data_IF_118647471107
#
_entry.id   IF_118647471107
#
_cell.length_a   1.000
_cell.length_b   1.000
_cell.length_c   1.000
_cell.angle_alpha   90.00
_cell.angle_beta   90.00
_cell.angle_gamma   90.00
#
_symmetry.space_group_name_H-M   'P 1'
#
loop_
_entity.id
_entity.type
_entity.pdbx_description
1 polymer ?
#
# COMPACT_ATOMS: atom_id res chain seq x y z
N UNK A 1 18.38 -28.11 -39.10
CA UNK A 1 18.90 -26.63 -38.78
C UNK A 1 18.81 -25.76 -37.80
N UNK A 2 19.89 -25.20 -37.47
CA UNK A 2 19.76 -24.68 -35.58
C UNK A 2 19.77 -23.02 -36.25
N UNK A 3 18.69 -22.24 -36.26
CA UNK A 3 18.90 -21.06 -36.24
C UNK A 3 18.90 -20.29 -34.96
N UNK A 4 20.17 -19.70 -35.25
CA UNK A 4 20.86 -18.74 -34.20
C UNK A 4 20.00 -17.11 -34.07
N UNK A 5 19.39 -17.10 -33.39
CA UNK A 5 18.90 -15.49 -32.66
C UNK A 5 20.03 -14.80 -32.54
N UNK A 6 20.59 -14.29 -33.00
CA UNK A 6 21.21 -12.77 -32.72
C UNK A 6 21.01 -11.91 -31.87
N UNK A 7 21.98 -11.49 -30.78
CA UNK A 7 22.33 -10.81 -29.94
C UNK A 7 22.39 -9.35 -30.53
N UNK A 8 21.09 -8.13 -30.55
CA UNK A 8 21.50 -7.39 -31.17
C UNK A 8 21.73 -6.02 -29.55
N UNK A 9 23.05 -5.59 -29.55
CA UNK A 9 23.58 -4.95 -28.63
C UNK A 9 23.67 -3.59 -29.21
N UNK A 10 22.73 -2.35 -29.12
CA UNK A 10 23.16 -1.05 -28.61
C UNK A 10 21.96 -0.15 -28.28
N UNK A 11 21.83 0.83 -27.95
CA UNK A 11 22.47 2.21 -27.78
C UNK A 11 22.99 2.68 -26.31
N UNK A 12 24.02 3.32 -25.97
CA UNK A 12 24.17 4.26 -24.63
C UNK A 12 23.40 5.54 -25.09
N UNK A 13 22.55 5.85 -24.58
CA UNK A 13 22.12 7.49 -24.68
C UNK A 13 22.72 8.54 -23.76
N UNK A 14 23.83 8.80 -24.30
CA UNK A 14 24.52 9.90 -23.57
C UNK A 14 23.34 11.26 -23.32
N UNK A 15 23.16 11.57 -21.89
CA UNK A 15 22.46 12.32 -21.37
C UNK A 15 23.40 12.98 -20.98
N UNK A 16 22.84 14.62 -22.14
CA UNK A 16 23.42 15.82 -20.94
C UNK A 16 22.86 16.34 -20.04
N UNK A 17 24.04 16.32 -18.83
CA UNK A 17 23.36 16.92 -17.75
C UNK A 17 23.47 18.53 -17.90
N UNK A 18 22.56 18.61 -18.14
CA UNK A 18 22.46 20.26 -18.25
C UNK A 18 22.16 20.91 -16.75
N UNK A 19 23.54 21.05 -16.27
CA UNK A 19 23.66 21.73 -15.04
C UNK A 19 22.51 22.83 -14.69
N UNK A 20 21.81 21.99 -13.53
CA UNK A 20 20.85 22.92 -12.57
C UNK A 20 21.18 24.21 -11.83
N UNK A 21 21.29 25.33 -12.08
CA UNK A 21 22.16 26.51 -11.82
C UNK A 21 22.11 25.91 -10.15
N UNK A 22 23.19 26.27 -9.36
CA UNK A 22 23.72 26.37 -7.88
C UNK A 22 23.15 27.29 -7.35
N UNK A 23 21.57 26.63 -6.64
CA UNK A 23 20.82 28.18 -5.86
C UNK A 23 21.64 28.49 -4.94
N UNK A 24 22.53 29.89 -5.19
CA UNK A 24 23.41 30.67 -4.10
C UNK A 24 22.92 30.55 -2.82
N UNK A 25 23.81 29.72 -1.46
CA UNK A 25 23.43 29.99 -0.04
C UNK A 25 23.53 31.67 0.26
N UNK A 26 21.97 32.24 0.04
CA UNK A 26 22.67 33.31 1.01
C UNK A 26 22.63 33.26 2.47
N UNK A 27 23.33 33.94 3.09
CA UNK A 27 23.80 34.02 4.50
C UNK A 27 22.72 33.43 5.70
N UNK A 28 23.11 31.97 5.83
CA UNK A 28 22.07 31.19 6.34
C UNK A 28 21.57 31.96 8.20
N UNK A 29 20.29 32.27 8.33
CA UNK A 29 19.99 32.61 9.41
C UNK A 29 19.63 31.06 9.86
N UNK A 30 20.56 31.01 11.42
CA UNK A 30 20.65 29.39 11.97
C UNK A 30 18.81 29.39 12.23
N UNK A 31 18.43 27.83 12.05
CA UNK A 31 17.07 27.39 12.26
C UNK A 31 17.03 27.48 13.37
N UNK A 32 15.77 27.83 13.89
CA UNK A 32 15.60 26.94 15.53
C UNK A 32 14.12 26.22 15.35
N UNK A 33 13.29 26.15 16.23
CA UNK A 33 12.17 25.60 16.85
C UNK A 33 11.18 26.42 16.91
N UNK A 34 10.11 26.31 16.12
CA UNK A 34 9.08 27.77 15.97
C UNK A 34 9.28 28.10 14.98
N UNK A 35 10.55 28.15 14.03
CA UNK A 35 10.69 28.90 13.11
C UNK A 35 9.63 28.84 11.73
N UNK A 36 9.10 29.93 11.34
CA UNK A 36 8.30 30.01 9.71
C UNK A 36 9.52 30.17 8.74
N UNK A 37 9.76 29.27 7.68
CA UNK A 37 10.49 29.46 6.16
C UNK A 37 9.65 29.68 5.69
N UNK A 38 10.09 30.78 4.83
CA UNK A 38 10.13 31.37 3.85
C UNK A 38 10.54 31.63 2.18
N UNK A 39 11.62 30.89 2.66
CA UNK A 39 12.86 30.53 1.35
C UNK A 39 13.38 28.81 1.57
N UNK A 40 13.79 28.44 0.84
CA UNK A 40 14.71 27.27 0.70
C UNK A 40 15.94 26.94 1.61
N UNK A 41 16.15 26.47 2.33
CA UNK A 41 16.53 26.35 4.00
C UNK A 41 17.12 24.65 4.20
N UNK A 42 18.46 25.06 4.28
CA UNK A 42 18.99 23.39 5.02
C UNK A 42 19.37 23.59 6.29
N UNK A 43 19.35 22.57 6.76
CA UNK A 43 19.39 22.68 8.49
C UNK A 43 20.95 22.09 8.56
N UNK A 44 21.24 23.07 9.26
CA UNK A 44 23.24 22.83 9.76
C UNK A 44 23.40 22.00 11.18
N UNK A 45 22.21 21.52 12.10
CA UNK A 45 22.46 20.54 13.10
C UNK A 45 20.62 20.50 13.25
N UNK A 46 20.64 19.07 14.29
CA UNK A 46 19.72 18.62 14.74
C UNK A 46 19.10 19.73 15.54
N UNK A 47 17.88 20.28 15.28
CA UNK A 47 16.55 20.00 16.27
C UNK A 47 15.96 19.39 17.35
N UNK A 48 16.39 19.90 18.69
CA UNK A 48 15.26 19.14 20.02
C UNK A 48 14.50 20.43 20.08
N UNK A 49 12.74 19.96 19.53
CA UNK A 49 12.17 21.21 20.11
C UNK A 49 10.79 20.26 20.79
N UNK A 50 10.82 21.25 21.96
CA UNK A 50 9.49 21.36 23.11
C UNK A 50 8.38 20.69 22.29
N UNK A 51 7.43 19.36 22.71
CA UNK A 51 6.05 19.14 22.41
C UNK A 51 4.91 19.99 22.86
N UNK A 52 5.25 21.24 22.58
CA UNK A 52 4.43 22.24 22.94
C UNK A 52 3.88 22.62 21.60
N UNK A 53 2.79 22.87 21.53
CA UNK A 53 2.06 23.92 19.99
C UNK A 53 2.77 24.48 19.56
N UNK A 54 2.71 25.60 18.32
CA UNK A 54 1.90 24.19 17.21
C UNK A 54 2.69 23.49 16.26
N UNK A 55 3.93 23.79 16.25
CA UNK A 55 4.57 22.73 15.32
C UNK A 55 6.13 22.97 15.56
N UNK A 56 7.17 22.34 15.13
CA UNK A 56 9.06 21.93 15.35
C UNK A 56 8.99 23.36 14.32
N UNK A 57 9.02 22.83 13.09
CA UNK A 57 9.15 23.80 11.89
C UNK A 57 7.73 24.16 11.10
N UNK A 58 7.70 25.47 10.42
CA UNK A 58 6.10 25.79 9.80
C UNK A 58 7.09 26.15 8.35
N UNK A 59 6.30 25.70 6.78
CA UNK A 59 6.97 25.61 5.55
C UNK A 59 5.69 26.64 4.92
N UNK A 60 5.96 27.81 4.97
CA UNK A 60 5.04 28.61 4.52
C UNK A 60 4.94 29.82 3.01
N UNK A 61 6.29 29.74 2.57
CA UNK A 61 7.04 30.09 1.40
C UNK A 61 6.23 28.83 0.27
N UNK A 62 6.31 29.11 -0.83
CA UNK A 62 5.60 28.30 -2.26
C UNK A 62 7.12 28.35 -2.90
N UNK A 63 6.71 26.99 -3.35
CA UNK A 63 7.85 26.03 -3.94
C UNK A 63 8.90 26.35 -3.17
N UNK A 64 9.34 26.35 -1.76
CA UNK A 64 10.62 26.04 -1.36
C UNK A 64 10.90 24.82 -1.12
N UNK A 65 11.90 24.32 -0.78
CA UNK A 65 12.60 23.09 -0.55
C UNK A 65 13.21 23.36 1.40
N UNK A 66 12.82 22.50 2.06
CA UNK A 66 13.53 22.37 3.04
C UNK A 66 14.14 20.72 3.55
N UNK A 67 15.97 21.60 3.31
CA UNK A 67 16.75 19.78 3.33
C UNK A 67 17.11 19.78 4.73
N UNK A 68 16.63 19.09 5.50
CA UNK A 68 17.37 18.52 6.97
C UNK A 68 18.47 18.16 6.66
N UNK A 69 19.46 17.90 5.46
CA UNK A 69 20.76 18.06 5.85
C UNK A 69 21.47 16.45 6.17
N UNK A 70 20.61 15.62 6.37
CA UNK A 70 20.76 14.54 7.39
C UNK A 70 20.53 14.78 8.96
N UNK A 71 20.28 15.82 9.59
CA UNK A 71 19.99 16.05 10.53
C UNK A 71 18.63 15.80 11.16
N UNK A 72 18.46 15.53 12.50
CA UNK A 72 16.82 14.85 13.13
C UNK A 72 16.18 16.17 13.38
N UNK A 73 14.76 16.32 13.62
CA UNK A 73 13.87 17.04 14.20
C UNK A 73 13.23 16.41 15.28
N UNK A 74 13.30 16.51 16.15
CA UNK A 74 12.85 15.43 17.71
C UNK A 74 12.31 16.20 18.35
N UNK A 75 11.08 15.78 18.88
CA UNK A 75 9.98 16.17 19.82
C UNK A 75 10.71 15.57 21.54
N UNK A 76 10.56 16.86 22.37
CA UNK A 76 11.43 16.96 23.87
C UNK A 76 10.02 17.30 24.50
N UNK A 77 9.94 16.17 25.95
CA UNK A 77 9.02 16.25 26.64
C UNK A 77 8.65 15.09 26.63
N UNK A 78 7.33 15.51 27.48
CA UNK A 78 5.99 14.25 27.11
C UNK A 78 5.19 14.18 25.97
N UNK A 79 4.78 12.95 25.96
CA UNK A 79 3.97 13.26 24.77
C UNK A 79 2.63 13.55 24.52
N UNK A 80 2.64 14.42 23.15
CA UNK A 80 1.66 15.36 23.10
C UNK A 80 1.10 15.11 21.41
N UNK A 81 -0.53 14.07 21.23
CA UNK A 81 -0.69 13.92 20.04
C UNK A 81 -0.93 15.19 18.56
N UNK A 82 -0.91 16.35 20.01
CA UNK A 82 -1.49 17.33 18.89
C UNK A 82 0.43 18.36 18.77
N UNK A 83 0.83 17.85 18.59
CA UNK A 83 2.49 18.14 18.77
C UNK A 83 2.76 17.89 16.68
N UNK A 84 3.46 19.05 16.55
CA UNK A 84 3.17 18.67 14.73
C UNK A 84 4.70 18.64 14.51
N UNK A 85 5.61 17.95 14.13
CA UNK A 85 7.05 18.43 13.23
C UNK A 85 7.03 19.45 12.59
N UNK A 86 6.66 18.61 10.93
CA UNK A 86 6.61 19.91 9.97
C UNK A 86 5.80 20.40 9.34
N UNK A 87 5.02 21.67 9.84
CA UNK A 87 3.77 21.96 9.05
C UNK A 87 3.65 22.41 7.26
N UNK A 88 3.17 22.52 6.57
CA UNK A 88 2.71 22.80 4.78
C UNK A 88 2.26 23.27 4.59
N UNK A 89 2.14 25.13 4.40
CA UNK A 89 1.01 25.44 4.06
C UNK A 89 1.05 25.66 2.49
N UNK A 90 1.77 25.53 1.56
CA UNK A 90 2.14 25.62 0.42
C UNK A 90 2.86 24.77 -0.08
N UNK A 91 2.68 24.50 -1.64
CA UNK A 91 3.19 23.49 -2.43
C UNK A 91 5.22 23.65 -1.98
N UNK A 92 5.59 22.33 -1.75
CA UNK A 92 6.96 22.06 -1.48
C UNK A 92 7.66 20.73 -1.48
N UNK A 93 8.93 21.06 -0.90
CA UNK A 93 9.71 19.56 -0.65
C UNK A 93 10.67 19.58 0.82
N UNK A 94 10.58 18.65 1.10
CA UNK A 94 11.15 18.06 2.81
C UNK A 94 11.95 16.78 2.04
N UNK A 95 13.03 17.30 2.60
CA UNK A 95 13.96 15.59 2.11
C UNK A 95 15.14 15.92 3.45
N UNK A 96 15.80 15.02 3.38
CA UNK A 96 16.91 14.16 3.60
C UNK A 96 17.36 14.28 5.09
N UNK A 97 16.53 13.57 6.40
CA UNK A 97 17.02 13.76 7.45
C UNK A 97 15.86 12.86 8.38
N UNK A 98 15.70 13.20 9.46
CA UNK A 98 15.16 12.34 10.45
C UNK A 98 13.82 13.48 11.12
N UNK A 99 12.70 13.29 11.26
CA UNK A 99 11.29 13.33 11.96
C UNK A 99 11.38 12.62 12.88
N UNK A 100 10.94 13.00 13.95
CA UNK A 100 10.90 11.63 15.10
C UNK A 100 10.12 12.02 16.37
N UNK A 101 9.08 11.46 16.82
CA UNK A 101 8.27 11.47 17.99
C UNK A 101 7.31 11.80 18.39
N UNK A 102 6.49 12.93 16.71
CA UNK A 102 5.44 13.53 16.41
C UNK A 102 3.94 12.98 17.03
N UNK A 103 3.20 13.95 17.14
CA UNK A 103 1.73 13.64 17.21
C UNK A 103 1.47 12.96 15.27
N UNK A 104 2.30 14.36 14.69
CA UNK A 104 2.21 14.55 13.07
C UNK A 104 3.58 14.84 12.85
N UNK A 105 4.13 14.06 12.12
CA UNK A 105 5.84 14.13 11.44
C UNK A 105 5.57 15.56 11.09
N UNK A 106 4.91 15.09 10.01
CA UNK A 106 4.68 16.11 8.44
C UNK A 106 2.99 15.94 8.48
N UNK A 107 2.45 17.76 8.62
CA UNK A 107 1.02 17.45 8.29
C UNK A 107 0.92 18.74 7.56
N UNK A 108 -0.29 18.82 6.59
CA UNK A 108 -0.90 19.78 6.11
C UNK A 108 -2.03 20.19 7.18
N UNK A 109 -2.61 21.75 7.08
CA UNK A 109 -3.56 22.17 7.66
C UNK A 109 -4.52 22.15 7.08
N UNK A 110 -5.97 22.29 7.34
CA UNK A 110 -7.26 22.94 7.17
C UNK A 110 -7.21 23.90 6.10
N UNK A 111 -6.35 25.61 6.41
CA UNK A 111 -6.32 26.44 5.87
C UNK A 111 -5.33 26.69 5.20
N UNK A 112 -4.56 25.82 4.34
CA UNK A 112 -3.44 25.85 3.61
C UNK A 112 -3.97 25.42 2.28
N UNK A 113 -3.37 26.35 1.43
CA UNK A 113 -3.54 26.35 0.16
C UNK A 113 -2.81 25.04 -0.73
N UNK A 114 -1.87 24.41 -0.01
CA UNK A 114 -1.68 23.10 -0.87
C UNK A 114 -1.98 22.58 -1.60
N UNK A 115 -1.47 21.84 -2.42
CA UNK A 115 -1.95 21.12 -3.22
C UNK A 115 -0.89 19.79 -3.93
N UNK A 116 0.25 19.94 -3.50
CA UNK A 116 1.55 18.92 -4.04
C UNK A 116 2.66 19.03 -3.00
N UNK A 117 3.23 17.81 -2.06
CA UNK A 117 4.20 18.29 -1.27
C UNK A 117 4.69 16.96 -1.82
N UNK A 118 6.18 16.89 -1.96
CA UNK A 118 7.18 16.40 -2.32
C UNK A 118 8.18 15.69 -0.71
N UNK A 119 7.79 14.63 -0.63
CA UNK A 119 8.67 14.14 0.37
C UNK A 119 10.18 12.77 -0.12
N UNK A 120 11.31 13.36 0.46
CA UNK A 120 12.07 12.37 -0.02
C UNK A 120 13.19 12.05 1.10
N UNK A 121 13.45 10.97 0.89
CA UNK A 121 15.14 10.50 1.97
C UNK A 121 14.73 10.87 2.99
N UNK A 122 13.63 10.93 4.02
CA UNK A 122 12.98 10.78 5.39
C UNK A 122 13.17 9.82 5.81
N UNK A 123 13.62 9.84 7.50
CA UNK A 123 13.40 8.40 8.20
C UNK A 123 12.19 9.43 9.40
N UNK A 124 11.02 9.05 9.06
CA UNK A 124 9.58 9.24 9.76
C UNK A 124 9.62 8.11 11.01
N UNK A 125 9.88 8.56 12.07
CA UNK A 125 10.04 7.53 13.68
C UNK A 125 9.25 7.89 14.58
N UNK A 126 8.41 6.89 15.02
CA UNK A 126 7.72 6.83 16.34
C UNK A 126 7.20 7.80 16.81
N UNK A 127 6.24 8.57 15.36
CA UNK A 127 5.17 9.61 15.26
C UNK A 127 3.86 8.69 15.90
N UNK A 128 2.95 9.46 16.23
CA UNK A 128 1.70 8.97 15.69
C UNK A 128 1.23 8.79 14.88
N UNK A 129 0.91 9.82 13.73
CA UNK A 129 0.85 10.02 12.22
C UNK A 129 2.31 9.97 11.75
N UNK A 130 2.41 9.52 10.84
CA UNK A 130 4.07 10.13 10.06
C UNK A 130 3.85 11.20 8.91
N UNK A 131 2.75 10.60 8.12
CA UNK A 131 2.49 11.78 7.28
C UNK A 131 0.81 12.23 7.63
N UNK A 132 0.48 13.60 7.45
CA UNK A 132 -0.93 13.65 7.90
C UNK A 132 -1.46 14.59 7.00
N UNK A 133 -2.47 14.35 6.82
CA UNK A 133 -2.91 15.16 5.28
C UNK A 133 -4.15 15.65 5.94
N UNK A 134 -4.30 16.71 5.90
CA UNK A 134 -5.41 17.78 6.43
C UNK A 134 -5.83 18.53 5.59
N UNK A 135 -5.76 18.46 4.09
CA UNK A 135 -6.60 19.20 2.98
C UNK A 135 -7.15 18.10 2.20
N UNK A 136 -8.08 19.15 1.64
CA UNK A 136 -8.79 18.58 -0.22
C UNK A 136 -7.84 18.53 -1.17
N UNK A 137 -8.19 17.21 -2.37
CA UNK A 137 -7.12 17.68 -3.56
C UNK A 137 -5.52 17.48 -2.99
N UNK A 138 -5.16 16.45 -2.59
CA UNK A 138 -3.98 16.73 -1.46
C UNK A 138 -3.10 15.96 -2.79
N UNK A 139 -1.66 15.85 -3.23
CA UNK A 139 -0.77 15.10 -3.70
C UNK A 139 0.33 15.13 -3.21
N UNK A 140 0.53 13.87 -2.52
CA UNK A 140 2.01 13.66 -1.72
C UNK A 140 2.83 12.84 -3.05
N UNK A 141 4.22 12.88 -3.47
CA UNK A 141 5.19 11.95 -3.78
C UNK A 141 5.70 11.68 -2.70
N UNK A 142 5.73 10.52 -2.35
CA UNK A 142 6.81 9.69 -1.09
C UNK A 142 7.58 8.73 -1.87
N UNK A 143 9.17 9.24 -1.67
CA UNK A 143 10.02 8.72 -2.51
C UNK A 143 11.37 8.29 -1.40
N UNK A 144 12.09 7.19 -1.50
CA UNK A 144 12.71 6.73 -0.65
C UNK A 144 13.03 7.39 0.67
N UNK A 145 11.85 6.86 1.22
CA UNK A 145 11.37 7.39 2.70
C UNK A 145 11.42 6.22 3.71
N UNK A 146 11.43 6.17 4.68
CA UNK A 146 11.84 4.86 6.00
C UNK A 146 10.17 5.43 6.52
N UNK A 147 9.23 4.55 7.24
CA UNK A 147 8.27 4.63 8.34
C UNK A 147 8.56 4.01 9.35
N UNK A 148 8.57 3.91 9.74
CA UNK A 148 9.17 3.09 11.33
C UNK A 148 8.02 3.34 12.91
N UNK A 149 7.73 2.73 13.29
CA UNK A 149 7.52 2.31 14.65
C UNK A 149 6.15 3.39 15.06
N UNK A 150 5.57 3.62 14.04
CA UNK A 150 4.18 5.13 13.83
C UNK A 150 3.12 3.97 14.21
N UNK A 151 2.24 4.81 14.90
CA UNK A 151 0.64 4.35 15.20
C UNK A 151 -0.07 4.15 13.66
N UNK A 152 0.22 5.19 12.63
CA UNK A 152 -0.20 5.34 11.30
C UNK A 152 0.87 6.03 10.68
N UNK A 153 1.64 5.26 9.81
CA UNK A 153 2.15 6.08 8.51
C UNK A 153 2.04 7.05 7.58
N UNK A 154 1.06 6.43 6.76
CA UNK A 154 -0.01 7.46 6.04
C UNK A 154 -1.48 7.71 6.81
N UNK A 155 -1.56 8.73 6.99
CA UNK A 155 -3.22 9.12 7.47
C UNK A 155 -3.18 10.97 7.12
N UNK A 156 -4.86 10.83 7.37
CA UNK A 156 -5.75 11.48 6.69
C UNK A 156 -6.47 12.40 7.84
N UNK A 157 -6.96 13.62 7.62
CA UNK A 157 -8.15 14.26 8.49
C UNK A 157 -9.75 13.48 8.25
N UNK A 158 -10.02 12.60 9.28
CA UNK A 158 -11.07 11.70 9.03
C UNK A 158 -12.79 12.26 8.50
N UNK A 159 -13.06 11.85 7.14
CA UNK A 159 -14.14 12.37 6.17
C UNK A 159 -14.05 13.99 5.96
N UNK A 160 -12.59 14.93 5.84
CA UNK A 160 -12.34 16.15 6.25
C UNK A 160 -11.30 16.13 4.83
N UNK A 161 -10.38 14.99 4.52
CA UNK A 161 -9.34 15.26 4.10
C UNK A 161 -9.97 14.46 2.78
N UNK A 162 -9.14 14.60 1.53
CA UNK A 162 -9.05 14.19 0.13
C UNK A 162 -7.73 14.02 -0.52
N UNK A 163 -7.70 13.34 -1.22
CA UNK A 163 -6.21 13.45 -2.38
C UNK A 163 -5.61 12.08 -2.78
N UNK A 164 -4.04 12.22 -2.86
CA UNK A 164 -3.40 10.83 -3.08
C UNK A 164 -2.05 11.09 -2.61
N UNK A 165 -1.56 9.73 -2.63
CA UNK A 165 -0.49 9.72 -2.16
C UNK A 165 0.22 8.11 -3.37
N UNK A 166 1.27 9.00 -3.81
CA UNK A 166 2.38 8.11 -4.99
C UNK A 166 3.67 7.93 -3.52
N UNK A 167 3.37 6.32 -3.49
CA UNK A 167 5.08 6.32 -2.69
C UNK A 167 5.58 5.36 -3.71
N UNK A 168 7.14 5.37 -3.68
CA UNK A 168 8.09 5.24 -4.46
C UNK A 168 9.20 4.90 -3.93
N UNK A 169 10.03 3.20 -4.22
CA UNK A 169 11.20 2.87 -3.36
C UNK A 169 11.26 3.25 -1.94
N UNK A 170 9.97 2.97 -1.29
CA UNK A 170 9.90 3.46 0.08
C UNK A 170 9.94 2.16 0.99
N UNK A 171 10.24 2.49 2.51
CA UNK A 171 9.96 0.99 3.55
C UNK A 171 9.13 1.51 4.76
N UNK A 172 8.12 0.83 4.72
CA UNK A 172 7.05 0.78 5.84
C UNK A 172 7.47 -0.36 7.09
N UNK A 173 7.98 -0.18 8.67
CA UNK A 173 8.74 -1.45 9.30
C UNK A 173 7.87 -0.74 10.97
N UNK A 174 7.38 -2.01 11.26
CA UNK A 174 7.13 -2.18 12.41
C UNK A 174 5.97 -0.62 12.91
N UNK A 175 5.33 -0.82 11.84
CA UNK A 175 3.67 0.09 12.23
C UNK A 175 2.72 -0.57 12.57
N UNK A 176 1.77 0.03 13.55
CA UNK A 176 0.69 -0.38 13.87
C UNK A 176 -0.24 -0.15 12.47
N UNK A 177 -0.37 0.55 11.88
CA UNK A 177 -1.15 0.85 10.64
C UNK A 177 -0.36 1.57 9.77
N UNK A 178 0.20 0.29 8.47
CA UNK A 178 1.22 0.94 7.76
C UNK A 178 0.65 2.28 7.08
N UNK A 179 -0.84 2.25 6.50
CA UNK A 179 -1.47 2.97 5.80
C UNK A 179 -2.92 3.16 5.92
N UNK A 180 -3.41 4.22 6.05
CA UNK A 180 -4.89 4.54 6.59
C UNK A 180 -5.55 5.27 5.50
N UNK A 181 -6.52 4.40 4.61
CA UNK A 181 -7.02 5.02 3.71
C UNK A 181 -8.75 5.17 3.63
N UNK A 182 -8.63 6.37 3.95
CA UNK A 182 -9.82 7.23 3.82
C UNK A 182 -10.46 8.34 3.08
N UNK A 183 -10.79 8.41 1.62
CA UNK A 183 -10.68 9.20 0.50
C UNK A 183 -9.90 9.76 0.30
N UNK A 184 -8.88 8.52 0.11
CA UNK A 184 -7.40 8.65 -0.72
C UNK A 184 -7.75 7.78 -1.68
N UNK A 185 -6.72 8.11 -2.43
CA UNK A 185 -6.06 6.89 -3.56
C UNK A 185 -4.71 6.87 -3.43
N UNK A 186 -3.86 5.61 -2.84
CA UNK A 186 -3.06 5.09 -2.94
C UNK A 186 -2.40 4.76 -4.31
N UNK A 187 -1.22 4.86 -4.53
CA UNK A 187 -0.26 4.09 -5.70
C UNK A 187 1.42 3.93 -4.82
N UNK A 188 1.16 2.39 -5.07
CA UNK A 188 2.59 2.11 -4.06
C UNK A 188 3.17 1.61 -5.37
N UNK A 189 4.64 1.67 -5.45
CA UNK A 189 5.51 1.32 -6.37
C UNK A 189 6.63 0.82 -5.67
N UNK A 190 7.26 -0.38 -6.21
CA UNK A 190 9.29 -0.75 -5.78
C UNK A 190 8.73 -0.79 -4.23
N UNK A 191 8.02 -0.64 -3.17
CA UNK A 191 8.13 -0.21 -1.73
C UNK A 191 7.77 -1.51 -1.13
N UNK A 192 8.54 -1.82 0.16
CA UNK A 192 8.42 -2.77 1.16
C UNK A 192 7.90 -2.32 2.36
N UNK A 193 6.80 -3.06 2.99
CA UNK A 193 5.86 -3.10 4.19
C UNK A 193 6.30 -4.65 4.83
N UNK A 194 7.17 -4.42 5.81
CA UNK A 194 7.21 -5.69 7.21
C UNK A 194 7.19 -5.31 8.16
N UNK A 195 7.10 -6.36 8.83
CA UNK A 195 6.46 -6.37 10.39
C UNK A 195 5.96 -4.98 11.18
N UNK A 196 4.76 -4.81 10.10
CA UNK A 196 3.56 -4.30 10.48
C UNK A 196 2.48 -5.11 11.31
N UNK A 197 1.65 -4.53 12.10
CA UNK A 197 0.86 -5.08 12.47
C UNK A 197 -0.19 -4.93 11.31
N UNK A 198 -0.68 -4.33 11.08
CA UNK A 198 -1.34 -4.08 9.45
C UNK A 198 -0.96 -2.71 8.76
N UNK A 199 -0.26 -3.75 6.96
CA UNK A 199 0.03 -2.81 6.09
C UNK A 199 -1.04 -2.00 5.51
N UNK A 200 -2.52 -2.00 5.41
CA UNK A 200 -3.26 -1.50 4.93
C UNK A 200 -4.51 -1.38 5.64
N UNK A 201 -5.11 0.08 5.90
CA UNK A 201 -6.59 -0.63 6.28
C UNK A 201 -7.73 -0.12 5.38
N UNK A 202 -8.13 -0.04 4.62
CA UNK A 202 -8.74 0.73 3.12
C UNK A 202 -10.38 0.71 4.02
N UNK A 203 -10.90 1.97 4.26
CA UNK A 203 -12.07 2.40 4.35
C UNK A 203 -12.78 2.98 3.03
N UNK A 204 -12.04 3.36 2.82
CA UNK A 204 -12.91 4.53 1.44
C UNK A 204 -12.03 4.96 0.51
N UNK A 205 -12.00 4.77 -0.77
CA UNK A 205 -10.97 5.24 -1.52
C UNK A 205 -10.55 3.89 -2.73
N UNK A 206 -8.57 3.92 -2.96
CA UNK A 206 -8.39 2.84 -3.91
C UNK A 206 -6.85 2.80 -3.41
N UNK A 207 -6.39 1.46 -3.90
CA UNK A 207 -5.32 0.81 -3.16
C UNK A 207 -4.45 0.09 -4.43
N UNK A 208 -3.02 0.25 -4.38
CA UNK A 208 -2.84 -0.11 -6.22
C UNK A 208 -1.08 -0.75 -5.37
N UNK A 209 -0.85 -1.89 -5.33
CA UNK A 209 0.37 -2.15 -5.44
C UNK A 209 1.02 -2.31 -6.70
N UNK A 210 2.39 -2.30 -7.11
CA UNK A 210 3.28 -2.76 -7.74
C UNK A 210 4.61 -2.75 -7.44
N UNK A 211 5.27 -4.10 -8.08
CA UNK A 211 6.58 -4.44 -7.94
C UNK A 211 6.92 -4.29 -6.22
N UNK A 212 6.24 -4.29 -5.41
CA UNK A 212 6.03 -4.41 -4.26
C UNK A 212 6.26 -5.49 -3.69
N UNK A 213 6.99 -5.73 -1.96
CA UNK A 213 7.00 -6.81 -1.34
C UNK A 213 6.09 -6.49 0.19
N UNK A 214 5.09 -7.25 0.69
CA UNK A 214 4.47 -7.23 1.62
C UNK A 214 4.84 -8.53 2.84
N UNK A 215 5.35 -8.34 3.36
CA UNK A 215 6.35 -9.67 4.51
C UNK A 215 5.93 -9.84 5.68
N UNK A 216 5.88 -10.57 6.44
CA UNK A 216 6.30 -10.47 7.94
C UNK A 216 5.51 -9.48 8.40
N UNK A 217 4.30 -9.25 7.76
CA UNK A 217 3.40 -8.35 8.60
C UNK A 217 2.07 -9.51 9.40
N UNK A 218 1.81 -8.53 10.30
CA UNK A 218 0.41 -9.72 11.25
C UNK A 218 -0.67 -9.71 10.41
N UNK A 219 -0.62 -8.87 9.61
CA UNK A 219 -2.54 -8.74 8.41
C UNK A 219 -1.66 -8.14 7.45
N UNK A 220 -1.84 -8.35 5.89
CA UNK A 220 -1.60 -7.89 5.02
C UNK A 220 -2.50 -6.77 4.59
N UNK A 221 -4.04 -6.50 5.08
CA UNK A 221 -5.21 -5.32 4.65
C UNK A 221 -5.80 -5.72 5.43
N UNK A 222 -6.89 -5.24 5.93
CA UNK A 222 -8.67 -4.63 6.34
C UNK A 222 -9.56 -4.15 5.69
N UNK A 223 -10.32 -4.58 5.40
CA UNK A 223 -11.46 -3.91 3.98
C UNK A 223 -13.12 -4.10 5.07
N UNK A 224 -13.19 -3.68 5.79
CA UNK A 224 -14.51 -3.48 6.74
C UNK A 224 -15.54 -3.65 5.66
N UNK A 225 -16.89 -3.95 6.21
CA UNK A 225 -17.80 -3.85 5.47
C UNK A 225 -18.93 -2.68 6.41
N UNK A 226 -18.86 -1.87 6.93
CA UNK A 226 -19.41 -0.66 7.58
C UNK A 226 -20.67 -0.25 6.94
N UNK A 227 -21.00 -1.22 6.52
CA UNK A 227 -22.78 -0.51 5.87
C UNK A 227 -23.28 0.60 5.29
N UNK A 228 -22.25 1.57 4.84
CA UNK A 228 -22.57 3.04 4.62
C UNK A 228 -21.84 3.08 3.26
N UNK A 229 -21.92 4.07 2.92
CA UNK A 229 -21.06 4.89 1.64
C UNK A 229 -19.88 4.91 1.73
N UNK A 230 -18.90 4.32 3.30
CA UNK A 230 -17.98 3.61 3.07
C UNK A 230 -17.11 2.73 1.98
N UNK A 231 -16.36 2.57 1.22
CA UNK A 231 -16.53 1.42 0.58
C UNK A 231 -14.80 1.63 -0.29
N UNK A 232 -14.03 0.68 0.21
CA UNK A 232 -12.29 0.09 -0.64
C UNK A 232 -12.81 -0.04 -2.19
N UNK A 233 -12.96 0.86 -3.15
CA UNK A 233 -13.66 1.06 -4.41
C UNK A 233 -12.84 -0.01 -5.05
N UNK A 234 -11.33 -0.04 -5.16
CA UNK A 234 -10.30 -1.07 -5.20
C UNK A 234 -9.38 -1.50 -4.69
N UNK A 235 -8.99 -3.08 -4.29
CA UNK A 235 -7.64 -3.36 -4.31
C UNK A 235 -7.16 -3.82 -4.98
N UNK A 236 -6.00 -3.59 -5.36
CA UNK A 236 -5.40 -4.23 -6.75
C UNK A 236 -3.98 -4.41 -6.29
N UNK A 237 -3.47 -5.87 -6.89
CA UNK A 237 -1.68 -6.03 -6.62
C UNK A 237 -1.51 -6.47 -8.18
N UNK A 238 -0.67 -6.10 -8.67
CA UNK A 238 0.54 -5.99 -9.98
C UNK A 238 1.88 -6.55 -9.90
N UNK A 239 2.44 -7.94 -10.11
CA UNK A 239 3.68 -7.98 -10.05
C UNK A 239 4.26 -7.52 -8.33
N UNK A 240 3.42 -8.19 -8.03
CA UNK A 240 3.69 -8.06 -5.89
C UNK A 240 4.13 -9.35 -5.29
N UNK A 241 4.69 -9.45 -4.59
CA UNK A 241 5.00 -10.38 -3.62
C UNK A 241 4.38 -10.06 -2.24
N UNK A 242 3.53 -11.45 -1.79
CA UNK A 242 2.92 -11.23 0.00
C UNK A 242 3.20 -13.03 0.08
N UNK A 243 4.39 -12.42 0.99
CA UNK A 243 5.08 -14.11 1.61
C UNK A 243 4.98 -13.69 2.98
N UNK A 244 5.06 -14.78 4.06
CA UNK A 244 5.32 -15.44 5.27
C UNK A 244 4.48 -14.09 6.21
N UNK A 245 3.09 -13.71 5.56
CA UNK A 245 2.73 -12.93 6.92
C UNK A 245 1.61 -13.65 7.55
N UNK A 246 1.32 -13.76 9.07
CA UNK A 246 0.54 -14.02 10.12
C UNK A 246 -0.96 -14.76 9.18
N UNK A 247 -1.20 -13.06 8.86
CA UNK A 247 -2.70 -13.91 8.02
C UNK A 247 -2.56 -12.47 7.31
N UNK A 248 -3.86 -12.88 5.96
CA UNK A 248 -3.80 -11.75 4.57
C UNK A 248 -5.02 -10.72 5.20
N UNK A 249 -5.45 -11.10 6.20
CA UNK A 249 -6.46 -10.21 6.97
C UNK A 249 -6.72 -10.42 8.46
N UNK A 250 -7.22 -9.53 9.28
CA UNK A 250 -6.82 -9.81 10.53
C UNK A 250 -8.19 -11.22 11.00
N UNK A 251 -7.99 -11.61 12.11
CA UNK A 251 -9.18 -12.73 12.10
C UNK A 251 -10.51 -12.14 12.72
N UNK A 252 -10.27 -10.65 13.53
CA UNK A 252 -11.48 -10.26 13.92
C UNK A 252 -12.57 -10.05 12.66
N UNK A 253 -12.16 -9.66 11.12
CA UNK A 253 -12.18 -9.11 10.12
C UNK A 253 -12.10 -9.88 9.18
N UNK A 254 -11.86 -11.45 8.89
CA UNK A 254 -10.88 -12.21 8.02
C UNK A 254 -11.39 -11.91 6.46
N UNK A 255 -12.34 -11.46 5.94
CA UNK A 255 -12.95 -11.30 4.71
C UNK A 255 -13.04 -10.19 3.97
N UNK A 256 -11.70 -9.76 3.08
CA UNK A 256 -11.69 -8.17 2.73
C UNK A 256 -13.12 -8.03 1.57
N UNK A 257 -13.66 -6.94 1.87
CA UNK A 257 -15.06 -6.21 1.38
C UNK A 257 -14.72 -5.41 0.33
N UNK A 258 -13.66 -5.54 -0.53
CA UNK A 258 -13.54 -4.41 -1.65
C UNK A 258 -14.80 -4.04 -2.84
N UNK A 259 -14.83 -3.08 -3.28
CA UNK A 259 -16.16 -3.58 -4.56
C UNK A 259 -15.12 -3.90 -5.80
N UNK A 260 -14.03 -3.34 -5.59
CA UNK A 260 -13.31 -4.45 -6.95
C UNK A 260 -12.35 -5.18 -6.00
N UNK A 261 -11.74 -6.53 -6.66
CA UNK A 261 -10.34 -6.72 -6.40
C UNK A 261 -9.62 -7.33 -7.33
N UNK A 262 -8.67 -6.93 -7.79
CA UNK A 262 -7.37 -7.31 -8.95
C UNK A 262 -6.55 -7.79 -8.48
N UNK A 263 -5.62 -8.78 -9.05
CA UNK A 263 -4.57 -9.10 -8.84
C UNK A 263 -3.81 -9.70 -10.55
N UNK A 264 -2.34 -9.60 -10.67
CA UNK A 264 -1.81 -10.00 -12.21
C UNK A 264 -0.37 -9.97 -11.71
N UNK A 265 -0.15 -11.23 -11.93
CA UNK A 265 1.01 -11.83 -12.20
C UNK A 265 1.40 -11.86 -10.50
N UNK A 266 1.26 -11.90 -9.64
CA UNK A 266 1.87 -11.16 -8.29
C UNK A 266 1.67 -12.94 -7.48
N UNK A 267 2.68 -12.82 -6.90
CA UNK A 267 3.17 -14.46 -5.94
C UNK A 267 2.74 -14.10 -4.32
N UNK A 268 1.51 -15.16 -4.33
CA UNK A 268 1.07 -15.12 -2.83
C UNK A 268 1.00 -16.74 -2.16
N UNK A 269 2.41 -16.59 -1.41
CA UNK A 269 3.47 -17.45 -0.70
C UNK A 269 3.83 -17.55 0.73
N UNK A 270 3.45 -18.39 1.58
CA UNK A 270 3.53 -19.01 2.87
C UNK A 270 3.21 -18.19 3.84
N UNK A 271 1.90 -17.95 3.58
CA UNK A 271 1.34 -17.12 4.08
C UNK A 271 -0.12 -17.75 5.12
N UNK A 272 0.23 -17.69 6.82
CA UNK A 272 -0.78 -18.26 7.90
C UNK A 272 -2.07 -18.38 7.45
N UNK A 273 -2.70 -17.64 6.76
CA UNK A 273 -3.84 -17.75 6.26
C UNK A 273 -4.04 -17.96 4.77
N UNK A 274 -5.23 -17.99 3.82
CA UNK A 274 -5.46 -17.72 2.49
C UNK A 274 -6.30 -16.68 2.40
N UNK A 275 -6.48 -15.98 1.25
CA UNK A 275 -7.14 -14.82 0.63
C UNK A 275 -8.54 -15.12 0.55
N UNK A 276 -9.44 -14.18 1.21
CA UNK A 276 -10.69 -14.39 1.48
C UNK A 276 -11.00 -13.05 1.14
N UNK A 277 -11.89 -12.46 0.13
CA UNK A 277 -13.12 -11.83 0.00
C UNK A 277 -14.34 -11.59 -0.68
N UNK A 278 -14.71 -10.64 -0.34
CA UNK A 278 -16.23 -10.69 -0.69
C UNK A 278 -16.69 -9.17 -1.61
N UNK A 279 -16.37 -9.37 -2.99
CA UNK A 279 -16.45 -7.82 -3.90
C UNK A 279 -17.52 -8.22 -5.02
N UNK A 280 -17.60 -6.88 -5.62
CA UNK A 280 -18.51 -7.08 -6.55
C UNK A 280 -18.07 -7.75 -7.89
N UNK A 281 -16.75 -7.12 -7.90
CA UNK A 281 -16.07 -7.20 -9.20
C UNK A 281 -14.59 -7.99 -9.16
N UNK A 282 -14.24 -8.99 -9.64
CA UNK A 282 -12.78 -9.32 -9.63
C UNK A 282 -12.29 -9.33 -11.16
N UNK A 283 -10.88 -9.30 -11.05
CA UNK A 283 -9.76 -9.56 -12.05
C UNK A 283 -8.58 -10.26 -11.32
N UNK A 284 -8.50 -11.68 -11.11
CA UNK A 284 -7.19 -12.41 -11.09
C UNK A 284 -6.88 -12.78 -12.27
N UNK A 285 -5.37 -12.85 -12.36
CA UNK A 285 -4.87 -13.57 -13.87
C UNK A 285 -3.52 -13.87 -13.21
N UNK A 286 -3.27 -14.60 -13.65
CA UNK A 286 -1.31 -15.19 -14.22
C UNK A 286 -0.76 -14.97 -12.42
N UNK A 287 -1.47 -15.36 -11.16
CA UNK A 287 -1.28 -15.24 -9.76
C UNK A 287 -0.52 -17.10 -9.28
N UNK A 288 0.10 -17.02 -8.91
CA UNK A 288 0.48 -18.01 -8.24
C UNK A 288 0.47 -17.78 -6.46
N UNK A 289 -0.68 -18.75 -6.03
CA UNK A 289 -0.87 -19.03 -4.68
C UNK A 289 -0.20 -20.39 -4.19
N UNK A 290 0.93 -20.14 -3.52
CA UNK A 290 1.59 -21.75 -3.37
C UNK A 290 1.98 -21.58 -1.67
N UNK A 291 1.64 -22.96 -0.87
CA UNK A 291 2.01 -23.15 0.16
C UNK A 291 1.37 -22.20 1.39
N UNK A 292 0.08 -21.83 0.79
CA UNK A 292 -0.66 -21.07 2.05
C UNK A 292 -1.58 -21.66 2.75
N UNK A 293 -1.79 -21.11 4.10
CA UNK A 293 -2.61 -22.11 4.61
C UNK A 293 -3.94 -22.25 4.51
N UNK A 294 -4.37 -21.69 3.15
CA UNK A 294 -5.67 -21.80 1.79
C UNK A 294 -5.33 -21.26 0.96
N UNK A 295 -6.18 -21.25 -0.20
CA UNK A 295 -5.82 -20.66 -1.50
C UNK A 295 -6.58 -19.31 -1.84
N UNK A 296 -7.35 -19.78 -2.61
CA UNK A 296 -8.11 -17.84 -3.25
C UNK A 296 -9.47 -18.48 -2.30
N UNK A 297 -10.08 -17.61 -1.67
CA UNK A 297 -11.95 -18.01 -1.62
C UNK A 297 -12.74 -16.80 -2.08
N UNK A 298 -13.44 -16.89 -2.46
CA UNK A 298 -14.02 -15.47 -3.21
C UNK A 298 -15.61 -15.40 -2.82
N UNK A 299 -16.32 -14.65 -2.65
CA UNK A 299 -17.78 -14.24 -2.29
C UNK A 299 -18.46 -12.95 -3.08
N UNK A 300 -19.66 -12.80 -2.95
CA UNK A 300 -20.57 -11.98 -3.51
C UNK A 300 -20.43 -11.43 -2.17
N UNK A 301 -20.53 -9.46 -1.90
CA UNK A 301 -20.62 -8.32 -0.78
C UNK A 301 -21.86 -8.84 -0.57
N UNK A 302 -21.67 -8.84 0.82
CA UNK A 302 -23.14 -9.00 1.83
C UNK A 302 -23.34 -7.32 2.05
N UNK A 303 -24.11 -6.67 1.16
CA UNK A 303 -24.75 -5.57 1.45
C UNK A 303 -26.15 -5.36 1.79
N UNK A 304 -26.83 -4.70 2.14
CA UNK A 304 -28.23 -4.09 1.83
C UNK A 304 -29.14 -5.41 1.14
N UNK A 305 -28.37 -5.54 0.15
CA UNK A 305 -29.09 -6.90 -1.03
C UNK A 305 -27.30 -7.28 -0.97
N UNK A 306 -27.58 -8.58 -1.20
CA UNK A 306 -26.61 -9.26 -1.41
C UNK A 306 -26.06 -9.09 -3.14
N UNK A 307 -24.72 -9.03 -3.09
CA UNK A 307 -24.01 -8.46 -4.72
C UNK A 307 -23.71 -9.72 -5.63
N UNK A 308 -24.02 -10.18 -6.61
CA UNK A 308 -23.99 -11.26 -6.95
C UNK A 308 -22.00 -11.09 -7.80
N UNK A 309 -21.05 -11.76 -7.28
CA UNK A 309 -20.22 -11.39 -7.75
C UNK A 309 -19.83 -11.90 -9.25
N UNK A 310 -19.28 -11.05 -9.59
CA UNK A 310 -18.65 -11.20 -11.36
C UNK A 310 -17.20 -10.85 -11.59
N UNK A 311 -16.99 -11.32 -12.70
CA UNK A 311 -15.73 -11.01 -13.65
C UNK A 311 -14.92 -12.30 -13.72
N UNK A 312 -13.37 -12.46 -14.09
CA UNK A 312 -12.90 -13.56 -14.74
C UNK A 312 -11.67 -13.76 -13.77
N UNK A 313 -11.28 -15.39 -13.78
CA UNK A 313 -10.26 -16.01 -12.71
C UNK A 313 -9.52 -16.83 -13.76
N UNK A 314 -8.44 -16.21 -14.27
CA UNK A 314 -7.97 -17.27 -15.36
C UNK A 314 -6.13 -17.25 -15.18
N UNK A 315 -5.67 -18.20 -16.08
CA UNK A 315 -4.22 -18.51 -16.01
C UNK A 315 -3.29 -18.30 -14.46
N UNK A 316 -4.22 -18.86 -13.54
CA UNK A 316 -3.59 -18.48 -12.09
C UNK A 316 -2.56 -20.22 -11.51
N UNK A 317 -2.29 -20.21 -10.89
CA UNK A 317 -1.87 -21.68 -10.19
C UNK A 317 -1.71 -21.33 -8.91
N UNK A 318 -2.69 -22.55 -8.39
CA UNK A 318 -3.11 -22.90 -7.12
C UNK A 318 -2.07 -24.28 -6.36
N UNK A 319 -0.86 -24.27 -5.66
CA UNK A 319 -0.16 -25.19 -5.54
C UNK A 319 -0.02 -25.55 -4.11
N UNK A 320 -0.14 -26.83 -3.63
CA UNK A 320 0.63 -27.25 -2.34
C UNK A 320 -0.47 -26.02 -1.17
N UNK A 321 -1.77 -25.86 -1.42
CA UNK A 321 -1.87 -24.72 0.04
C UNK A 321 -2.67 -26.39 0.49
N UNK A 322 -2.90 -25.47 1.88
CA UNK A 322 -3.49 -26.46 2.86
C UNK A 322 -5.00 -26.72 2.90
N UNK A 323 -5.74 -25.83 2.45
CA UNK A 323 -6.72 -25.95 1.68
C UNK A 323 -7.34 -26.22 0.44
N UNK A 324 -8.12 -25.46 0.14
CA UNK A 324 -8.74 -25.33 -1.33
C UNK A 324 -7.58 -24.50 -1.92
N UNK A 325 -7.62 -25.02 -3.58
CA UNK A 325 -6.57 -23.98 -4.14
C UNK A 325 -7.71 -22.42 -4.46
N UNK A 326 -8.37 -23.11 -5.09
CA UNK A 326 -9.38 -21.92 -5.73
C UNK A 326 -11.21 -22.35 -4.91
N UNK A 327 -12.05 -21.53 -4.23
CA UNK A 327 -13.35 -21.77 -3.75
C UNK A 327 -14.18 -20.46 -4.04
N UNK A 328 -15.13 -20.63 -4.95
CA UNK A 328 -16.02 -19.54 -5.13
C UNK A 328 -17.43 -20.14 -4.71
N UNK A 329 -17.92 -18.92 -3.34
CA UNK A 329 -19.04 -19.76 -3.18
C UNK A 329 -20.27 -18.69 -3.66
N UNK A 330 -21.46 -19.50 -3.43
CA UNK A 330 -23.10 -18.98 -4.05
C UNK A 330 -22.46 -17.49 -3.06
N UNK A 331 -23.14 -16.31 -3.62
CA UNK A 331 -24.08 -16.14 -5.07
C UNK A 331 -23.30 -15.92 -6.56
N UNK A 332 -21.44 -15.99 -5.57
CA UNK A 332 -20.78 -15.64 -6.93
C UNK A 332 -20.83 -16.08 -8.36
N UNK A 333 -20.54 -15.61 -9.52
CA UNK A 333 -20.47 -15.88 -10.53
C UNK A 333 -19.49 -15.84 -11.63
N UNK A 334 -18.21 -15.72 -11.33
CA UNK A 334 -17.29 -15.22 -12.13
C UNK A 334 -17.14 -16.72 -13.41
N UNK A 335 -16.31 -16.22 -14.79
CA UNK A 335 -15.80 -17.13 -15.14
C UNK A 335 -14.65 -17.39 -15.01
N UNK A 336 -14.27 -18.50 -15.13
CA UNK A 336 -13.19 -19.54 -14.30
C UNK A 336 -12.51 -20.06 -15.57
N UNK A 337 -10.83 -19.94 -15.93
CA UNK A 337 -10.58 -20.21 -17.25
C UNK A 337 -9.35 -20.59 -17.11
N UNK A 338 -8.64 -21.72 -17.19
CA UNK A 338 -7.12 -21.92 -17.85
C UNK A 338 -6.00 -22.10 -16.68
N UNK A 339 -7.05 -22.16 -14.90
CA UNK A 339 -6.33 -22.44 -14.07
C UNK A 339 -5.00 -23.35 -13.92
N UNK A 340 -4.68 -23.64 -13.17
CA UNK A 340 -3.86 -24.99 -12.49
C UNK A 340 -3.73 -25.43 -10.62
N UNK A 341 -4.51 -26.18 -10.07
CA UNK A 341 -4.70 -26.40 -8.95
C UNK A 341 -4.14 -27.88 -8.97
N UNK A 342 -2.64 -27.71 -8.00
CA UNK A 342 -2.23 -29.22 -7.65
C UNK A 342 -1.57 -29.03 -6.30
N UNK A 343 -1.84 -30.46 -5.57
CA UNK A 343 -1.10 -31.07 -4.33
C UNK A 343 -2.05 -29.79 -2.84
N UNK A 344 -3.20 -29.70 -3.33
CA UNK A 344 -3.69 -28.73 -2.51
C UNK A 344 -4.51 -29.85 -1.63
N UNK A 345 -4.71 -29.33 -0.21
CA UNK A 345 -5.31 -30.66 0.58
C UNK A 345 -6.62 -30.81 0.45
N UNK A 346 -7.09 -29.67 0.19
CA UNK A 346 -9.00 -29.33 -0.16
C UNK A 346 -9.20 -29.51 -1.32
N UNK A 347 -10.20 -28.98 -2.27
CA UNK A 347 -10.83 -29.25 -3.49
C UNK A 347 -9.18 -28.44 -4.27
N UNK A 348 -9.24 -28.51 -5.28
CA UNK A 348 -8.61 -28.03 -6.39
C UNK A 348 -8.68 -26.59 -6.88
N UNK A 349 -10.23 -26.86 -7.50
CA UNK A 349 -10.90 -25.65 -7.79
C UNK A 349 -12.40 -26.09 -7.56
N UNK A 350 -12.90 -25.67 -6.52
CA UNK A 350 -14.43 -25.53 -5.84
C UNK A 350 -14.91 -24.17 -6.12
N UNK A 351 -16.03 -24.38 -7.60
CA UNK A 351 -16.29 -22.97 -7.97
C UNK A 351 -17.92 -23.82 -8.80
N UNK A 352 -19.32 -24.20 -7.71
CA UNK A 352 -20.47 -24.90 -8.25
C UNK A 352 -21.23 -23.62 -9.43
N UNK A 353 -21.14 -22.47 -8.89
CA UNK A 353 -21.92 -21.38 -9.55
C UNK A 353 -21.34 -20.45 -10.91
N UNK A 354 -19.77 -20.80 -10.99
CA UNK A 354 -18.93 -19.96 -12.04
C UNK A 354 -19.10 -20.66 -13.17
N UNK A 355 -19.43 -19.33 -14.20
CA UNK A 355 -18.77 -19.84 -15.51
C UNK A 355 -17.60 -20.46 -16.10
N UNK A 356 -17.73 -21.50 -16.67
CA UNK A 356 -16.40 -22.91 -17.00
C UNK A 356 -16.29 -22.50 -18.34
N UNK A 357 -15.11 -21.36 -18.03
CA UNK A 357 -14.37 -21.15 -19.26
C UNK A 357 -13.59 -22.22 -20.06
N UNK A 358 -13.13 -23.08 -19.95
CA UNK A 358 -12.60 -24.32 -19.83
C UNK A 358 -11.07 -24.45 -19.36
N UNK A 359 -10.29 -25.27 -19.81
CA UNK A 359 -8.58 -25.20 -19.96
C UNK A 359 -7.94 -25.26 -18.81
N UNK A 360 -8.95 -25.51 -17.18
CA UNK A 360 -8.72 -25.73 -16.09
C UNK A 360 -7.77 -27.06 -15.85
N UNK A 361 -6.73 -27.44 -15.36
CA UNK A 361 -6.36 -28.43 -14.50
C UNK A 361 -6.42 -28.74 -13.22
N UNK A 362 -6.76 -29.76 -12.79
CA UNK A 362 -6.79 -30.03 -11.18
C UNK A 362 -6.30 -31.60 -11.17
N UNK A 363 -5.38 -31.78 -10.15
CA UNK A 363 -4.95 -33.24 -9.81
C UNK A 363 -3.93 -33.14 -8.44
N UNK A 364 -4.25 -34.67 -7.68
CA UNK A 364 -3.61 -34.68 -6.80
C UNK A 364 -3.62 -33.72 -5.63
N UNK A 365 -4.88 -33.68 -5.41
CA UNK A 365 -5.66 -32.69 -4.57
C UNK A 365 -6.83 -33.47 -3.51
N UNK A 366 -6.29 -33.02 -2.21
CA UNK A 366 -7.33 -34.11 -1.17
C UNK A 366 -8.84 -34.28 -1.31
N UNK A 367 -9.16 -33.33 -1.26
CA UNK A 367 -10.95 -33.31 -1.23
C UNK A 367 -11.36 -33.95 -3.07
N UNK A 368 -10.90 -33.31 -3.74
CA UNK A 368 -11.10 -33.41 -4.98
C UNK A 368 -10.52 -32.44 -6.43
N UNK A 369 -10.58 -32.52 -7.65
CA UNK A 369 -10.33 -31.63 -8.14
C UNK A 369 -10.77 -30.69 -8.72
N UNK A 370 -12.22 -31.29 -9.38
CA UNK A 370 -13.06 -30.09 -9.77
C UNK A 370 -14.35 -30.21 -9.24
N UNK A 371 -15.18 -29.28 -8.86
CA UNK A 371 -16.67 -28.85 -8.21
C UNK A 371 -17.34 -27.28 -9.16
N UNK A 372 -18.17 -28.20 -9.89
CA UNK A 372 -19.08 -26.68 -11.05
C UNK A 372 -18.07 -26.36 -12.29
N UNK A 373 -16.98 -27.19 -12.61
CA UNK A 373 -16.11 -26.72 -13.52
C UNK A 373 -15.33 -28.19 -14.44
N UNK A 374 -15.26 -28.15 -15.52
CA UNK A 374 -14.23 -29.06 -15.97
C UNK A 374 -12.55 -28.99 -15.89
N UNK A 375 -12.41 -30.22 -15.63
CA UNK A 375 -10.37 -30.20 -15.22
C UNK A 375 -10.21 -31.60 -16.08
N UNK A 376 -8.81 -31.10 -16.72
CA UNK A 376 -7.94 -32.36 -17.06
C UNK A 376 -7.36 -32.51 -16.35
N UNK A 377 -7.07 -33.53 -16.39
CA UNK A 377 -6.27 -34.61 -15.34
C UNK A 377 -4.88 -34.63 -15.81
N UNK A 378 -3.94 -34.18 -16.90
CA UNK A 378 -2.99 -34.00 -17.52
C UNK A 378 -2.17 -32.59 -17.76
#
# INVERSE_FOLDING_TARGET
MKQAHGFAVAVATATLLMGAPAAQASGGTTVHCGDTLTHSTKLTRDLSCPGTAPFALRIAGEGIVLDLGGHTIRRTGPENLESVGITVDTNSMVRNGTIQGFGKGVATTESSGVRNLRLHQLALLDNRAAIFNGVVDMRFLITECRLRGNFVGLDGEPDGSTGSFDVRSSVFTHNEVAMYVDFHDIDVLDSTFTSNELAVFCRQGRVRFRSSTLTWNASVSTIPNDGGFRQCDEMRFENTLIENNTALAPPEVPVWQPQKLSMLDSLVISNGAGLQAAADTVYIHGNTFFDNADGLSLTGRDWQVPVVLTGIIRGNQFLSNDGDGLRVEAPGKPTVLNNVALGNTGFGLFAPTAFDGGGNIARDNGAGNCVGLTCASH
#
